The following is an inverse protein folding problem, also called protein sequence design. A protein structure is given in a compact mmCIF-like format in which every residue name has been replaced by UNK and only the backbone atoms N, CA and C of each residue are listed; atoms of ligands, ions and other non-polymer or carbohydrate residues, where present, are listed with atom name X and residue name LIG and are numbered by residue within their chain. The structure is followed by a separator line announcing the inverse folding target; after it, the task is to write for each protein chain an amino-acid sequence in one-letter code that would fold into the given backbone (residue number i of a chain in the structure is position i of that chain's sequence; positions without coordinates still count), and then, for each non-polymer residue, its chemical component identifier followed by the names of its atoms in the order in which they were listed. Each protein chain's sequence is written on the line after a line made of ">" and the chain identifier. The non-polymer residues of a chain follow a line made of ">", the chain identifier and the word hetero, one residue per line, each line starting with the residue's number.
data_IF_226701377820
#
_entry.id   IF_226701377820
#
_cell.length_a   1.000
_cell.length_b   1.000
_cell.length_c   1.000
_cell.angle_alpha   90.00
_cell.angle_beta   90.00
_cell.angle_gamma   90.00
#
_symmetry.space_group_name_H-M   'P 1'
#
loop_
_entity.id
_entity.type
_entity.pdbx_description
1 polymer ?
#
# COMPACT_ATOMS: atom_id res chain seq x y z
N UNK A 1 16.32 10.96 14.96
CA UNK A 1 16.67 10.40 15.85
C UNK A 1 18.12 10.31 15.49
N UNK A 2 19.54 10.64 16.67
CA UNK A 2 20.92 10.83 15.88
C UNK A 2 21.27 9.02 15.76
N UNK A 3 21.94 9.12 14.78
CA UNK A 3 22.24 7.68 14.36
C UNK A 3 23.72 8.01 13.88
N UNK A 4 24.54 7.16 14.77
CA UNK A 4 26.37 6.96 14.95
C UNK A 4 26.57 6.08 13.18
N UNK A 5 27.81 6.82 12.74
CA UNK A 5 28.36 6.67 11.16
C UNK A 5 29.76 6.57 11.36
N UNK A 6 30.52 5.69 10.95
CA UNK A 6 31.79 5.51 11.23
C UNK A 6 32.30 5.88 9.50
N UNK A 7 33.62 5.57 9.31
CA UNK A 7 34.27 5.58 8.46
C UNK A 7 33.94 4.61 7.16
N UNK A 8 33.27 4.81 6.29
CA UNK A 8 33.03 3.92 5.08
C UNK A 8 31.49 3.51 5.28
N UNK A 9 30.66 4.38 5.80
CA UNK A 9 29.19 4.68 5.99
C UNK A 9 28.60 5.72 5.38
N UNK A 10 27.97 5.94 4.63
CA UNK A 10 27.21 6.98 3.48
C UNK A 10 26.08 7.22 4.60
N UNK A 11 26.44 8.93 4.33
CA UNK A 11 25.61 10.18 4.92
C UNK A 11 25.13 10.61 3.86
N UNK A 12 23.80 11.30 4.40
CA UNK A 12 22.30 11.63 3.45
C UNK A 12 22.57 13.29 3.49
N UNK A 13 22.81 14.09 2.16
CA UNK A 13 22.55 15.96 2.30
C UNK A 13 21.13 16.01 2.95
N UNK A 14 21.14 17.13 3.97
CA UNK A 14 20.16 18.00 5.12
C UNK A 14 20.11 17.11 6.25
N UNK A 15 20.97 16.64 6.29
CA UNK A 15 21.49 15.84 7.92
C UNK A 15 22.17 16.50 8.13
N UNK A 16 22.04 17.01 9.60
CA UNK A 16 23.14 17.86 10.49
C UNK A 16 23.97 16.99 11.54
N UNK A 17 25.52 16.96 11.54
CA UNK A 17 26.34 16.72 12.43
C UNK A 17 25.82 16.81 13.74
N UNK A 18 25.48 15.85 15.12
CA UNK A 18 25.31 16.14 16.38
C UNK A 18 26.66 16.71 17.10
N UNK A 19 27.27 15.73 17.08
CA UNK A 19 28.73 15.27 17.61
C UNK A 19 29.66 15.06 16.88
N UNK A 20 31.21 15.52 16.50
CA UNK A 20 32.04 15.09 16.22
C UNK A 20 32.09 15.87 14.79
N UNK A 21 33.12 15.49 13.94
CA UNK A 21 34.20 16.03 12.86
C UNK A 21 34.01 15.04 11.71
N UNK A 22 33.42 14.93 10.79
CA UNK A 22 33.16 13.75 9.29
C UNK A 22 33.64 14.41 7.95
N UNK A 23 34.74 13.86 7.26
CA UNK A 23 35.25 14.26 5.92
C UNK A 23 34.13 12.96 5.19
N UNK A 24 33.61 13.76 4.37
CA UNK A 24 33.03 13.23 3.06
C UNK A 24 33.34 13.25 1.78
N UNK A 25 33.24 11.70 1.07
CA UNK A 25 32.96 12.39 -0.49
C UNK A 25 32.08 12.19 -1.46
N UNK A 26 31.71 13.33 -1.52
CA UNK A 26 30.52 13.72 -2.74
C UNK A 26 30.47 12.47 -3.81
N UNK A 27 29.17 11.94 -3.29
CA UNK A 27 29.09 10.35 -5.05
C UNK A 27 28.37 10.91 -6.17
N UNK A 28 27.31 11.85 -5.52
CA UNK A 28 26.67 12.19 -7.27
C UNK A 28 26.35 13.73 -6.42
N UNK A 29 26.22 14.70 -7.49
CA UNK A 29 26.50 16.17 -7.40
C UNK A 29 25.05 16.99 -8.07
N UNK A 30 24.47 16.13 -8.96
CA UNK A 30 23.15 16.58 -9.83
C UNK A 30 22.06 15.66 -9.65
N UNK A 31 20.99 16.36 -9.54
CA UNK A 31 19.56 15.68 -9.57
C UNK A 31 18.97 15.04 -8.43
N UNK A 32 19.12 14.33 -7.15
CA UNK A 32 19.12 13.78 -6.73
C UNK A 32 18.97 14.24 -5.26
N UNK A 33 19.29 15.51 -5.03
CA UNK A 33 18.92 16.63 -3.43
C UNK A 33 17.62 16.32 -3.35
N UNK A 34 17.46 15.95 -1.42
CA UNK A 34 15.87 16.89 -1.04
C UNK A 34 15.48 17.77 -1.67
N UNK A 35 15.61 19.14 -1.97
CA UNK A 35 15.30 20.10 -2.51
C UNK A 35 14.51 19.67 -4.27
N UNK A 36 15.85 19.00 -4.94
CA UNK A 36 14.86 18.71 -6.29
C UNK A 36 14.15 17.76 -6.08
N UNK A 37 13.66 17.01 -4.65
CA UNK A 37 13.02 15.63 -4.72
C UNK A 37 11.55 16.21 -4.04
N UNK A 38 11.69 17.91 -3.38
CA UNK A 38 10.69 18.49 -3.14
C UNK A 38 10.34 19.38 -4.47
N UNK A 39 11.13 19.89 -4.95
CA UNK A 39 10.59 20.50 -6.31
C UNK A 39 9.52 19.74 -7.40
N UNK A 40 10.11 18.48 -7.35
CA UNK A 40 9.80 17.58 -8.36
C UNK A 40 8.59 17.06 -7.79
N UNK A 41 8.08 16.52 -6.31
CA UNK A 41 7.37 16.46 -5.71
C UNK A 41 6.01 17.49 -5.84
N UNK A 42 6.18 19.29 -5.72
CA UNK A 42 5.66 20.01 -5.60
C UNK A 42 5.12 20.15 -7.33
N UNK A 43 5.57 19.87 -8.47
CA UNK A 43 5.42 19.67 -9.90
C UNK A 43 4.76 18.37 -10.16
N UNK A 44 4.58 17.44 -9.39
CA UNK A 44 3.95 16.13 -9.15
C UNK A 44 2.76 16.29 -8.39
N UNK A 45 2.93 17.29 -7.86
CA UNK A 45 1.39 17.56 -6.92
C UNK A 45 0.25 17.61 -8.03
N UNK A 46 0.63 18.18 -8.92
CA UNK A 46 -0.69 18.67 -9.68
C UNK A 46 -0.97 17.55 -10.34
N UNK A 47 -0.05 16.36 -10.37
CA UNK A 47 -0.12 14.98 -11.54
C UNK A 47 -1.15 14.12 -10.81
N UNK A 48 -1.19 14.32 -9.38
CA UNK A 48 -1.55 13.76 -8.05
C UNK A 48 -2.98 14.15 -7.81
N UNK A 49 -3.80 15.12 -8.56
CA UNK A 49 -5.07 16.04 -8.77
C UNK A 49 -6.11 14.19 -9.26
N UNK A 50 -6.92 14.32 -8.23
CA UNK A 50 -8.37 13.62 -8.56
C UNK A 50 -8.39 13.85 -9.92
N UNK A 51 -9.19 12.94 -10.34
CA UNK A 51 -9.90 12.88 -11.94
C UNK A 51 -10.87 13.77 -11.75
N UNK A 52 -11.74 13.64 -10.77
CA UNK A 52 -13.04 14.10 -10.24
C UNK A 52 -12.65 15.42 -10.55
N UNK A 53 -11.64 15.98 -9.92
CA UNK A 53 -10.93 17.45 -9.17
C UNK A 53 -10.46 18.32 -11.13
N UNK A 54 -10.30 17.38 -11.23
CA UNK A 54 -9.60 17.96 -13.20
C UNK A 54 -10.85 17.83 -13.90
N UNK A 55 -11.46 17.02 -13.82
CA UNK A 55 -12.99 17.06 -14.56
C UNK A 55 -13.78 18.31 -14.56
N UNK A 56 -13.94 18.44 -13.26
CA UNK A 56 -14.82 19.69 -12.90
C UNK A 56 -14.30 20.78 -13.22
N UNK A 57 -12.81 21.44 -13.11
CA UNK A 57 -11.83 22.33 -13.23
C UNK A 57 -12.45 22.36 -14.91
N UNK A 58 -12.19 21.41 -16.15
CA UNK A 58 -12.08 21.23 -17.40
C UNK A 58 -13.53 21.28 -17.80
N UNK A 59 -15.02 21.22 -16.93
CA UNK A 59 -16.02 21.64 -17.25
C UNK A 59 -16.54 22.79 -16.81
N UNK A 60 -16.08 23.13 -15.54
CA UNK A 60 -16.11 24.62 -15.41
C UNK A 60 -15.63 25.69 -16.34
N UNK A 61 -14.44 25.48 -16.89
CA UNK A 61 -13.64 26.41 -17.95
C UNK A 61 -14.73 26.17 -19.24
N UNK A 62 -15.24 25.07 -19.65
CA UNK A 62 -15.95 24.74 -20.79
C UNK A 62 -17.43 25.83 -20.74
N UNK A 63 -17.92 25.97 -19.44
CA UNK A 63 -19.34 26.85 -18.75
C UNK A 63 -18.69 28.44 -19.44
N UNK A 64 -17.70 28.51 -19.53
CA UNK A 64 -17.74 29.92 -19.62
C UNK A 64 -17.86 30.71 -21.26
N UNK A 65 -17.69 30.33 -22.10
CA UNK A 65 -18.46 30.80 -23.21
C UNK A 65 -19.78 30.35 -23.36
N UNK A 66 -20.39 29.15 -23.19
CA UNK A 66 -21.73 29.20 -22.91
C UNK A 66 -22.75 30.47 -22.09
N UNK A 67 -21.65 30.55 -20.80
CA UNK A 67 -22.54 31.80 -19.43
C UNK A 67 -22.15 33.01 -20.78
N UNK A 68 -21.42 33.12 -21.36
CA UNK A 68 -20.98 34.82 -22.15
C UNK A 68 -22.23 34.38 -23.39
N UNK A 69 -22.10 33.40 -24.07
CA UNK A 69 -23.74 33.44 -25.54
C UNK A 69 -24.55 33.41 -24.80
N UNK A 70 -25.37 32.79 -23.49
CA UNK A 70 -26.65 32.75 -22.86
C UNK A 70 -26.70 34.51 -22.40
N UNK A 71 -25.58 35.51 -21.99
CA UNK A 71 -25.86 36.51 -21.17
C UNK A 71 -25.90 37.22 -22.62
N UNK A 72 -25.02 37.29 -24.14
CA UNK A 72 -25.70 37.85 -25.46
C UNK A 72 -27.06 37.50 -25.86
N UNK A 73 -27.69 36.40 -25.84
CA UNK A 73 -28.51 36.19 -26.05
C UNK A 73 -29.81 36.83 -25.26
N UNK A 74 -29.59 36.52 -24.11
CA UNK A 74 -30.64 37.16 -23.26
C UNK A 74 -30.57 38.34 -23.45
N UNK A 75 -29.95 39.39 -23.28
CA UNK A 75 -29.48 40.90 -23.80
C UNK A 75 -30.44 41.16 -25.24
N UNK A 76 -30.21 39.79 -26.31
CA UNK A 76 -30.84 40.66 -27.44
C UNK A 76 -32.05 40.07 -27.75
N UNK A 77 -32.63 38.74 -27.14
CA UNK A 77 -34.42 38.74 -26.79
C UNK A 77 -34.64 39.89 -25.39
N UNK A 78 -34.19 40.10 -24.42
CA UNK A 78 -34.84 40.76 -23.90
C UNK A 78 -35.10 42.51 -23.60
N UNK A 79 -33.88 42.92 -24.53
CA UNK A 79 -33.29 44.09 -24.79
C UNK A 79 -32.85 44.61 -23.09
N UNK A 80 -32.56 43.68 -22.27
CA UNK A 80 -32.84 44.44 -20.85
C UNK A 80 -31.42 43.85 -19.71
N UNK A 81 -30.64 44.77 -19.93
CA UNK A 81 -29.28 44.99 -19.75
C UNK A 81 -29.00 44.11 -18.34
N UNK A 82 -29.97 44.45 -17.01
CA UNK A 82 -30.57 43.84 -15.63
C UNK A 82 -30.63 42.48 -15.74
N UNK A 83 -31.64 42.08 -16.77
CA UNK A 83 -31.81 40.48 -17.16
C UNK A 83 -30.42 39.73 -17.71
N UNK A 84 -29.63 39.80 -18.58
CA UNK A 84 -28.81 39.72 -19.04
C UNK A 84 -27.31 39.59 -17.97
N UNK A 85 -26.91 40.85 -17.19
CA UNK A 85 -26.13 40.41 -16.09
C UNK A 85 -26.28 39.28 -15.23
N UNK A 86 -27.62 39.42 -14.56
CA UNK A 86 -28.09 38.35 -14.01
C UNK A 86 -27.21 36.74 -13.98
N UNK A 87 -27.20 36.83 -15.31
CA UNK A 87 -26.33 35.18 -15.39
C UNK A 87 -24.58 35.08 -15.69
N UNK A 88 -24.28 36.63 -15.32
CA UNK A 88 -22.74 36.77 -15.46
C UNK A 88 -22.83 37.17 -13.48
N UNK A 89 -23.66 37.15 -13.07
CA UNK A 89 -23.61 36.65 -11.75
C UNK A 89 -23.30 35.85 -10.91
N UNK A 90 -23.85 34.86 -11.81
CA UNK A 90 -23.48 33.55 -10.88
C UNK A 90 -22.55 32.67 -12.13
N UNK A 91 -21.42 32.29 -10.87
CA UNK A 91 -20.57 31.71 -11.89
C UNK A 91 -20.09 30.30 -10.99
N UNK A 92 -20.40 29.13 -12.17
CA UNK A 92 -20.24 27.84 -11.57
C UNK A 92 -18.94 27.03 -11.38
N UNK A 93 -17.52 27.84 -11.82
CA UNK A 93 -16.52 27.94 -11.55
C UNK A 93 -15.42 28.06 -10.30
N UNK A 94 -16.42 29.49 -9.72
CA UNK A 94 -15.53 29.65 -8.37
C UNK A 94 -16.26 28.40 -7.45
N UNK A 95 -17.22 28.24 -7.26
CA UNK A 95 -17.37 27.16 -6.53
C UNK A 95 -16.93 25.81 -6.31
N UNK A 96 -17.28 25.42 -7.95
CA UNK A 96 -16.16 23.48 -8.32
C UNK A 96 -15.13 24.15 -7.94
N UNK A 97 -14.14 24.92 -8.34
CA UNK A 97 -13.20 25.33 -7.75
C UNK A 97 -12.55 25.27 -6.77
N UNK A 98 -13.11 25.63 -5.73
CA UNK A 98 -13.30 26.14 -4.29
C UNK A 98 -12.88 24.83 -3.33
N UNK A 99 -15.41 24.49 -3.28
CA UNK A 99 -15.31 23.46 -2.95
C UNK A 99 -14.82 22.09 -2.76
N UNK A 100 -14.10 21.61 -4.29
CA UNK A 100 -13.44 20.17 -4.38
C UNK A 100 -12.00 20.05 -3.73
N UNK A 101 -11.53 20.98 -3.69
CA UNK A 101 -10.19 20.86 -3.56
C UNK A 101 -10.15 20.51 -1.86
N UNK A 102 -11.02 21.58 -1.19
CA UNK A 102 -11.08 22.10 0.29
C UNK A 102 -11.34 20.43 0.98
N UNK A 103 -12.86 19.30 -0.16
CA UNK A 103 -13.34 18.15 0.28
C UNK A 103 -12.30 17.22 0.51
N UNK A 104 -10.91 17.24 -1.07
CA UNK A 104 -10.01 16.32 -0.42
C UNK A 104 -9.48 16.48 0.16
N UNK A 105 -8.60 17.73 0.62
CA UNK A 105 -7.33 18.44 1.57
C UNK A 105 -8.45 17.67 3.13
N UNK A 106 -9.92 17.64 3.19
CA UNK A 106 -10.31 17.71 4.35
C UNK A 106 -10.30 15.97 4.57
N UNK A 107 -10.56 15.29 3.82
CA UNK A 107 -10.42 14.04 3.42
C UNK A 107 -8.71 13.52 3.97
N UNK A 108 -7.72 14.04 3.37
CA UNK A 108 -6.47 14.00 3.75
C UNK A 108 -5.91 14.11 5.15
N UNK A 109 -6.50 15.01 5.54
CA UNK A 109 -6.13 15.86 7.21
C UNK A 109 -6.90 14.51 7.69
N UNK A 110 -8.61 14.09 8.06
CA UNK A 110 -8.91 13.20 8.56
C UNK A 110 -8.24 12.20 8.63
N UNK A 111 -7.64 10.86 7.02
CA UNK A 111 -7.39 10.23 7.26
C UNK A 111 -5.55 10.44 8.20
N UNK A 112 -4.93 11.00 8.17
CA UNK A 112 -3.74 11.50 9.10
C UNK A 112 -4.04 11.10 10.35
N UNK A 113 -5.78 11.62 10.63
CA UNK A 113 -5.69 11.17 12.34
C UNK A 113 -5.78 10.14 12.72
N UNK A 114 -6.34 9.09 11.82
CA UNK A 114 -6.09 7.63 11.99
C UNK A 114 -4.86 6.92 11.06
N UNK A 115 -3.52 7.76 10.92
CA UNK A 115 -2.00 7.19 10.93
C UNK A 115 -2.30 6.48 9.40
N UNK A 116 -2.98 6.92 8.64
CA UNK A 116 -3.26 7.25 7.15
C UNK A 116 -2.40 8.40 6.32
N UNK A 117 -1.48 7.87 5.91
CA UNK A 117 -0.82 8.91 5.16
C UNK A 117 -0.63 9.22 3.70
N UNK A 118 -1.53 9.81 2.72
CA UNK A 118 -2.39 9.66 1.80
C UNK A 118 -1.54 10.71 0.87
N UNK A 119 -0.66 9.95 -0.32
CA UNK A 119 0.43 11.19 -1.30
C UNK A 119 -0.78 11.90 -1.95
N UNK A 120 -2.36 12.16 -2.44
CA UNK A 120 -2.84 12.96 -3.31
C UNK A 120 -4.41 11.98 -3.15
N UNK A 121 -5.34 13.17 -3.70
CA UNK A 121 -6.54 13.18 -3.70
C UNK A 121 -6.66 12.02 -5.06
N UNK A 122 -5.84 12.01 -6.26
CA UNK A 122 -5.95 10.61 -7.02
C UNK A 122 -6.39 9.10 -6.02
N UNK A 123 -5.43 9.38 -5.43
CA UNK A 123 -5.67 8.07 -4.45
C UNK A 123 -6.94 7.73 -3.90
N UNK A 124 -7.23 8.78 -3.17
CA UNK A 124 -8.69 8.43 -2.23
C UNK A 124 -9.63 8.04 -3.10
N UNK A 125 -9.73 9.11 -4.56
CA UNK A 125 -10.94 8.37 -5.48
C UNK A 125 -10.36 7.06 -6.26
N UNK A 126 -9.13 6.89 -6.48
CA UNK A 126 -9.07 5.22 -6.74
C UNK A 126 -9.42 4.44 -5.75
N UNK A 127 -9.37 4.40 -4.38
CA UNK A 127 -9.56 3.71 -3.27
C UNK A 127 -11.00 3.65 -2.93
N UNK A 128 -11.50 4.88 -3.48
CA UNK A 128 -13.38 4.52 -3.66
C UNK A 128 -13.55 3.98 -4.80
N UNK A 129 -12.98 3.38 -5.98
CA UNK A 129 -13.56 3.08 -6.82
C UNK A 129 -13.28 1.57 -7.08
N UNK A 130 -12.21 0.98 -5.88
CA UNK A 130 -11.88 -0.08 -6.06
C UNK A 130 -12.89 -1.50 -5.46
N UNK A 131 -12.76 -2.42 -6.21
CA UNK A 131 -13.74 -3.41 -5.85
C UNK A 131 -12.55 -4.34 -5.56
N UNK A 132 -11.49 -4.67 -6.10
CA UNK A 132 -10.43 -5.77 -5.48
C UNK A 132 -9.16 -5.43 -4.58
N UNK A 133 -8.90 -6.07 -3.84
CA UNK A 133 -7.69 -5.83 -2.91
C UNK A 133 -6.97 -6.90 -3.11
N UNK A 134 -5.89 -6.83 -3.01
CA UNK A 134 -4.61 -7.99 -2.65
C UNK A 134 -3.87 -7.66 -1.74
N UNK A 135 -3.86 -8.65 -0.71
CA UNK A 135 -3.15 -8.60 0.26
C UNK A 135 -1.97 -9.85 0.01
N UNK A 136 -1.13 -8.94 0.69
CA UNK A 136 0.25 -9.80 1.05
C UNK A 136 0.39 -10.58 2.21
N UNK A 137 0.74 -11.65 2.46
CA UNK A 137 0.47 -12.73 3.91
C UNK A 137 1.33 -12.08 4.96
N UNK A 138 2.54 -11.63 4.40
CA UNK A 138 3.58 -11.97 5.70
C UNK A 138 3.60 -10.26 6.05
N UNK A 139 3.60 -9.71 7.04
CA UNK A 139 3.39 -8.27 7.29
C UNK A 139 2.68 -7.45 7.35
N UNK A 140 1.56 -7.92 6.73
CA UNK A 140 0.19 -7.77 6.41
C UNK A 140 -0.98 -7.78 7.18
N UNK A 141 -1.01 -9.32 6.96
CA UNK A 141 -2.40 -9.97 7.45
C UNK A 141 -1.67 -10.95 8.02
N UNK A 142 -0.25 -10.78 9.02
CA UNK A 142 0.56 -11.01 9.92
C UNK A 142 1.13 -10.28 11.10
N UNK A 143 1.57 -10.23 11.94
CA UNK A 143 2.25 -9.62 12.72
C UNK A 143 3.74 -8.94 12.44
N UNK A 144 4.50 -9.78 11.77
CA UNK A 144 5.73 -9.10 11.14
C UNK A 144 7.09 -9.69 12.53
N UNK A 145 6.10 -10.97 13.14
CA UNK A 145 6.95 -11.06 14.23
C UNK A 145 6.99 -12.68 13.80
N UNK A 146 8.02 -13.48 13.03
CA UNK A 146 8.10 -14.73 13.01
C UNK A 146 8.92 -15.32 13.92
N UNK A 147 8.21 -16.65 14.73
CA UNK A 147 9.23 -16.89 15.64
C UNK A 147 9.43 -18.76 15.13
N UNK A 148 10.52 -18.85 15.51
CA UNK A 148 11.06 -20.53 15.35
C UNK A 148 9.50 -21.38 16.56
N UNK A 149 9.07 -22.14 16.19
CA UNK A 149 8.39 -22.51 17.07
C UNK A 149 8.72 -24.43 17.48
N UNK A 150 9.70 -24.54 16.57
CA UNK A 150 9.62 -26.53 16.16
C UNK A 150 10.92 -26.56 15.04
N UNK A 151 11.31 -27.71 15.30
CA UNK A 151 12.35 -28.18 14.11
C UNK A 151 12.20 -29.78 14.55
N UNK A 152 11.22 -30.06 13.14
CA UNK A 152 11.66 -31.25 12.84
C UNK A 152 12.74 -31.62 12.62
N UNK A 153 13.45 -33.22 13.08
CA UNK A 153 14.68 -33.22 12.76
C UNK A 153 13.95 -34.79 11.20
N UNK A 154 14.70 -34.32 10.05
CA UNK A 154 14.52 -36.00 9.30
C UNK A 154 16.20 -36.64 9.36
N UNK A 155 17.07 -35.85 9.80
CA UNK A 155 18.51 -36.75 9.98
C UNK A 155 18.52 -37.71 11.50
N UNK A 156 19.08 -38.79 11.32
CA UNK A 156 19.23 -39.29 12.33
C UNK A 156 20.86 -39.22 13.06
N UNK A 157 21.81 -38.70 12.15
CA UNK A 157 22.84 -38.30 12.71
C UNK A 157 22.72 -37.14 13.35
N UNK A 158 22.57 -36.06 13.15
CA UNK A 158 22.49 -34.88 13.85
C UNK A 158 20.77 -34.37 14.97
N UNK A 159 21.14 -33.42 15.65
CA UNK A 159 20.44 -33.48 16.75
C UNK A 159 19.20 -32.15 15.81
N UNK A 160 18.09 -31.99 16.01
CA UNK A 160 17.05 -30.71 15.87
C UNK A 160 18.14 -29.56 16.80
N UNK A 161 19.01 -29.14 17.69
CA UNK A 161 19.48 -28.06 17.52
C UNK A 161 20.86 -28.00 16.73
N UNK A 162 21.58 -28.94 16.48
CA UNK A 162 22.59 -28.75 15.43
C UNK A 162 22.35 -28.77 13.89
N UNK A 163 20.71 -28.88 13.68
CA UNK A 163 20.46 -28.66 12.43
C UNK A 163 19.30 -27.24 12.36
N UNK A 164 19.15 -26.94 13.68
CA UNK A 164 18.90 -25.12 13.57
C UNK A 164 20.36 -24.32 13.84
N UNK A 165 21.46 -24.85 14.25
CA UNK A 165 22.39 -23.93 14.50
C UNK A 165 22.93 -23.84 12.61
N UNK A 166 22.98 -25.21 11.83
CA UNK A 166 23.03 -25.25 10.68
C UNK A 166 22.67 -23.92 9.62
N UNK A 167 21.03 -23.57 9.94
CA UNK A 167 20.41 -23.35 9.32
C UNK A 167 21.05 -21.73 9.87
N UNK A 168 20.53 -21.65 11.37
CA UNK A 168 20.79 -20.04 11.63
C UNK A 168 22.46 -19.61 10.81
N UNK A 169 23.40 -20.44 10.61
CA UNK A 169 24.60 -20.08 10.02
C UNK A 169 24.53 -19.66 8.60
N UNK A 170 23.33 -20.38 7.94
CA UNK A 170 22.73 -20.15 6.83
C UNK A 170 21.87 -18.51 6.22
N UNK A 171 20.98 -18.71 7.31
CA UNK A 171 20.21 -17.45 7.26
C UNK A 171 20.99 -16.25 7.79
N UNK A 172 21.98 -16.13 8.60
CA UNK A 172 22.32 -14.87 8.95
C UNK A 172 22.71 -13.84 8.46
N UNK A 173 23.37 -13.83 7.04
CA UNK A 173 23.36 -12.87 6.48
C UNK A 173 22.82 -12.53 5.74
N UNK A 174 21.09 -13.07 5.75
CA UNK A 174 19.73 -12.32 4.96
C UNK A 174 19.16 -11.65 5.72
N UNK A 175 18.89 -10.70 5.38
CA UNK A 175 17.97 -9.35 6.08
C UNK A 175 16.62 -9.70 5.88
N UNK A 176 15.83 -10.73 6.23
CA UNK A 176 15.08 -10.98 6.07
C UNK A 176 13.85 -11.14 7.40
N UNK A 177 12.74 -11.46 7.81
CA UNK A 177 11.89 -11.63 9.30
C UNK A 177 12.18 -13.19 9.42
N UNK A 178 12.08 -14.25 8.48
CA UNK A 178 12.03 -15.59 8.41
C UNK A 178 14.01 -15.42 8.77
N UNK A 179 14.93 -14.99 8.48
CA UNK A 179 15.92 -15.66 8.52
C UNK A 179 16.46 -15.24 10.14
N UNK A 180 15.68 -13.58 10.39
CA UNK A 180 16.04 -13.34 11.93
C UNK A 180 15.37 -14.55 12.83
N UNK A 181 14.35 -15.04 12.87
CA UNK A 181 13.65 -15.49 13.34
C UNK A 181 14.58 -16.67 13.57
N UNK A 182 14.90 -17.73 12.44
CA UNK A 182 16.18 -18.42 12.47
C UNK A 182 16.85 -18.24 13.61
N UNK A 183 17.80 -16.68 12.85
CA UNK A 183 18.66 -16.58 13.89
C UNK A 183 18.70 -16.25 15.52
N UNK A 184 17.82 -15.76 15.63
CA UNK A 184 17.36 -15.31 17.21
C UNK A 184 16.82 -16.57 17.98
N UNK A 185 16.39 -18.05 17.22
CA UNK A 185 16.00 -18.93 17.98
C UNK A 185 17.39 -19.78 18.19
N UNK A 186 18.90 -19.52 17.19
CA UNK A 186 19.74 -20.89 17.68
C UNK A 186 20.08 -19.30 18.77
N UNK A 187 20.09 -18.46 18.74
CA UNK A 187 20.22 -17.69 19.51
C UNK A 187 20.29 -17.44 21.32
N UNK A 188 19.27 -17.89 21.17
CA UNK A 188 17.87 -17.79 22.43
C UNK A 188 18.71 -19.11 23.36
N UNK A 189 18.38 -20.59 22.04
CA UNK A 189 19.27 -21.37 22.55
C UNK A 189 20.55 -21.55 23.07
N UNK A 190 21.62 -20.58 22.77
CA UNK A 190 23.09 -20.54 23.14
C UNK A 190 23.59 -21.42 22.30
N UNK A 191 22.87 -21.18 20.84
CA UNK A 191 23.63 -22.00 19.93
C UNK A 191 24.74 -21.36 18.65
N UNK A 192 26.03 -20.67 19.62
CA UNK A 192 26.97 -20.78 18.94
C UNK A 192 27.61 -21.22 17.80
N UNK A 193 27.84 -20.09 16.44
CA UNK A 193 28.63 -21.16 15.82
C UNK A 193 29.62 -20.19 15.00
N UNK A 194 30.64 -21.12 14.51
CA UNK A 194 31.95 -20.38 13.85
C UNK A 194 31.33 -20.46 12.12
N UNK A 195 31.90 -19.54 11.35
CA UNK A 195 31.30 -19.72 9.99
C UNK A 195 31.96 -21.04 9.61
N UNK A 196 30.71 -21.87 9.20
CA UNK A 196 31.08 -23.41 8.66
C UNK A 196 30.61 -23.64 6.91
N UNK A 197 30.59 -22.42 6.33
CA UNK A 197 30.12 -22.21 5.00
C UNK A 197 31.40 -22.15 4.72
N UNK A 198 32.05 -22.94 3.39
CA UNK A 198 32.68 -21.89 1.91
C UNK A 198 31.40 -20.64 1.37
N UNK A 199 31.97 -20.15 0.17
CA UNK A 199 31.03 -19.37 -0.77
C UNK A 199 29.55 -20.00 -0.87
N UNK A 200 29.34 -18.77 -0.29
CA UNK A 200 27.26 -18.77 -0.43
C UNK A 200 26.77 -18.44 -1.80
N UNK A 201 25.73 -19.20 -1.99
CA UNK A 201 25.08 -19.12 -3.39
C UNK A 201 24.10 -18.31 -2.99
N UNK A 202 23.07 -17.11 -2.96
CA UNK A 202 22.19 -16.92 -2.91
C UNK A 202 20.90 -16.70 -4.46
N UNK A 203 19.85 -17.71 -4.07
CA UNK A 203 19.27 -17.69 -5.31
C UNK A 203 17.61 -16.39 -5.00
N UNK A 204 17.94 -15.59 -5.15
CA UNK A 204 16.70 -14.66 -4.95
C UNK A 204 15.10 -14.85 -4.93
N UNK A 205 14.65 -14.85 -4.09
CA UNK A 205 13.30 -15.75 -3.76
C UNK A 205 13.08 -16.65 -3.12
N UNK A 206 14.72 -17.70 -3.82
CA UNK A 206 14.20 -19.02 -3.61
C UNK A 206 14.82 -19.52 -2.44
N UNK A 207 15.86 -19.16 -2.01
CA UNK A 207 16.89 -19.93 -0.81
C UNK A 207 18.51 -19.85 -1.37
N UNK A 208 18.85 -20.39 -0.37
CA UNK A 208 20.39 -20.66 -0.23
C UNK A 208 21.10 -21.91 -0.82
N UNK A 209 21.79 -22.01 -1.33
CA UNK A 209 22.49 -22.83 -1.41
C UNK A 209 24.34 -22.73 -1.15
N UNK A 210 24.65 -23.93 -0.25
CA UNK A 210 26.22 -23.65 -0.31
C UNK A 210 27.11 -25.03 -0.05
N UNK A 211 27.84 -25.51 0.90
CA UNK A 211 28.77 -26.42 0.77
C UNK A 211 29.23 -26.54 2.57
N UNK A 212 28.72 -27.26 3.10
CA UNK A 212 29.19 -27.24 4.95
C UNK A 212 30.10 -28.14 4.87
N UNK A 213 31.58 -28.15 5.12
CA UNK A 213 31.85 -29.64 5.58
C UNK A 213 32.38 -30.27 4.23
N UNK A 214 32.45 -30.26 3.18
CA UNK A 214 32.48 -30.62 1.58
C UNK A 214 30.92 -31.14 1.04
N UNK A 215 29.60 -31.17 2.00
CA UNK A 215 28.66 -31.39 1.85
C UNK A 215 27.63 -30.22 0.88
N UNK A 216 26.88 -30.33 0.11
CA UNK A 216 25.99 -29.42 -0.30
C UNK A 216 25.18 -29.43 0.43
N UNK A 217 24.71 -28.08 1.03
CA UNK A 217 23.75 -27.97 2.05
C UNK A 217 22.65 -26.91 1.56
N UNK A 218 21.34 -26.96 1.03
CA UNK A 218 20.26 -26.27 0.74
C UNK A 218 19.56 -26.13 1.95
N UNK A 219 19.08 -24.55 1.97
CA UNK A 219 17.68 -24.16 2.84
C UNK A 219 16.81 -22.75 2.23
N UNK A 220 15.37 -23.25 1.80
CA UNK A 220 14.82 -22.59 1.38
C UNK A 220 13.25 -22.76 1.25
N UNK A 221 12.73 -22.67 0.31
CA UNK A 221 11.09 -22.96 0.60
C UNK A 221 10.68 -24.28 0.23
N UNK A 222 9.40 -25.03 -0.16
CA UNK A 222 9.40 -26.18 -0.44
C UNK A 222 9.79 -26.44 -2.16
N UNK A 223 9.47 -24.97 -3.13
CA UNK A 223 9.48 -24.94 -4.53
C UNK A 223 11.25 -24.90 -4.55
N UNK A 224 11.94 -24.51 -3.76
CA UNK A 224 13.29 -24.47 -4.07
C UNK A 224 14.09 -25.94 -3.76
N UNK A 225 13.33 -26.14 -2.51
CA UNK A 225 14.35 -27.83 -2.00
C UNK A 225 13.78 -29.27 -2.60
N UNK A 226 12.64 -29.00 -2.80
CA UNK A 226 12.06 -30.12 -3.85
C UNK A 226 11.62 -30.04 -5.26
N UNK A 227 11.96 -29.05 -5.54
CA UNK A 227 11.28 -28.74 -7.37
C UNK A 227 12.55 -28.23 -8.01
N UNK A 228 13.22 -27.46 -7.58
CA UNK A 228 15.03 -26.64 -8.05
C UNK A 228 16.13 -27.95 -8.18
N UNK A 229 16.17 -28.08 -6.73
CA UNK A 229 17.29 -28.82 -6.10
C UNK A 229 17.35 -30.55 -6.20
N UNK A 230 15.75 -30.55 -6.59
CA UNK A 230 15.60 -31.98 -6.67
C UNK A 230 16.06 -32.94 -5.63
N UNK A 231 15.56 -31.93 -3.78
CA UNK A 231 16.13 -33.11 -2.62
C UNK A 231 14.86 -34.14 -2.71
N UNK A 232 14.82 -35.30 -1.75
CA UNK A 232 13.88 -36.37 -1.25
C UNK A 232 13.93 -36.43 -0.26
N UNK A 233 12.79 -37.06 0.20
CA UNK A 233 12.55 -37.11 1.96
C UNK A 233 12.87 -38.28 1.86
N UNK A 234 13.65 -38.36 2.92
CA UNK A 234 14.26 -39.96 3.32
C UNK A 234 13.78 -40.73 3.84
N UNK A 235 13.87 -42.31 3.08
CA UNK A 235 13.01 -43.43 3.20
C UNK A 235 12.10 -43.96 4.21
N UNK A 236 10.63 -43.79 4.44
CA UNK A 236 10.36 -43.69 6.30
C UNK A 236 10.31 -42.72 6.85
N UNK A 237 10.56 -41.60 6.16
CA UNK A 237 10.47 -40.10 6.77
C UNK A 237 9.05 -39.79 6.18
N UNK A 238 8.12 -40.28 5.36
CA UNK A 238 7.52 -39.82 4.72
C UNK A 238 5.98 -39.50 5.50
N UNK A 239 6.08 -40.50 6.59
CA UNK A 239 4.66 -40.02 7.56
C UNK A 239 4.78 -39.41 8.34
N UNK A 240 6.37 -38.59 8.80
CA UNK A 240 6.49 -37.78 9.59
C UNK A 240 6.50 -36.33 9.06
N UNK A 241 6.81 -36.14 7.60
CA UNK A 241 6.63 -34.96 6.69
C UNK A 241 5.38 -34.92 6.13
N UNK A 242 4.38 -36.15 6.04
CA UNK A 242 2.64 -35.81 6.26
C UNK A 242 2.38 -34.81 7.03
N UNK A 243 2.63 -35.13 8.45
CA UNK A 243 2.48 -35.00 9.48
C UNK A 243 2.19 -33.65 10.14
N UNK A 244 3.63 -32.80 9.56
CA UNK A 244 3.78 -31.20 9.58
C UNK A 244 2.77 -30.32 9.59
N UNK A 245 2.64 -29.73 10.85
CA UNK A 245 1.80 -28.75 11.27
C UNK A 245 1.20 -27.67 9.74
N UNK A 246 0.18 -27.72 9.48
CA UNK A 246 -0.20 -26.98 8.25
C UNK A 246 0.07 -25.55 8.52
N UNK A 247 -0.42 -25.04 9.69
CA UNK A 247 -0.60 -23.63 9.75
C UNK A 247 0.59 -22.61 9.93
N UNK A 248 2.10 -23.58 10.22
CA UNK A 248 3.12 -22.55 10.36
C UNK A 248 3.65 -22.84 8.85
N UNK A 249 4.54 -21.58 8.89
CA UNK A 249 5.56 -21.64 7.55
C UNK A 249 6.80 -22.59 7.71
N UNK A 250 7.12 -23.53 6.91
CA UNK A 250 8.10 -24.30 7.12
C UNK A 250 9.42 -23.76 6.18
N UNK A 251 10.40 -23.95 6.74
CA UNK A 251 11.85 -23.76 6.43
C UNK A 251 12.50 -24.82 5.59
N UNK A 252 12.85 -25.76 4.31
CA UNK A 252 13.30 -26.88 4.40
C UNK A 252 14.89 -26.79 4.33
N UNK A 253 15.85 -27.57 5.28
CA UNK A 253 17.21 -27.32 5.14
C UNK A 253 17.33 -28.80 4.74
N UNK A 254 17.91 -29.37 3.71
CA UNK A 254 18.73 -30.47 2.85
C UNK A 254 20.25 -30.56 3.10
N UNK A 255 20.24 -31.77 2.90
CA UNK A 255 21.76 -31.90 2.85
C UNK A 255 22.13 -33.17 1.94
N UNK A 256 22.97 -32.86 0.90
CA UNK A 256 23.26 -33.70 0.06
C UNK A 256 21.84 -34.13 -0.62
N UNK A 257 21.18 -33.62 -1.15
CA UNK A 257 19.77 -33.78 -1.43
C UNK A 257 18.94 -34.72 -0.52
N UNK A 258 19.06 -34.92 0.52
CA UNK A 258 17.83 -35.26 1.55
C UNK A 258 17.49 -34.02 2.14
N UNK A 259 16.44 -34.08 2.25
CA UNK A 259 15.30 -33.50 3.29
C UNK A 259 16.09 -33.72 4.61
N UNK A 260 16.86 -32.87 5.71
CA UNK A 260 17.34 -32.99 6.77
C UNK A 260 16.61 -32.64 8.15
N UNK A 261 16.28 -31.03 8.31
CA UNK A 261 15.70 -31.01 8.76
C UNK A 261 14.25 -29.74 8.52
N UNK A 262 13.03 -29.51 9.03
CA UNK A 262 11.64 -28.84 8.39
C UNK A 262 12.15 -28.05 10.04
N UNK A 263 12.10 -26.50 9.63
CA UNK A 263 11.78 -25.74 10.55
C UNK A 263 10.65 -25.02 10.82
N UNK A 264 9.71 -24.90 11.57
CA UNK A 264 8.26 -24.54 11.56
C UNK A 264 8.45 -23.25 12.00
N UNK A 265 8.06 -22.29 11.49
CA UNK A 265 8.18 -20.83 11.81
C UNK A 265 7.02 -20.60 11.82
N UNK A 266 6.50 -20.16 13.43
CA UNK A 266 4.54 -19.37 13.10
C UNK A 266 5.04 -17.89 12.49
N UNK A 267 4.24 -17.32 11.62
CA UNK A 267 4.14 -15.52 12.14
C UNK A 267 2.86 -15.67 12.20
N UNK A 268 1.84 -15.19 13.29
CA UNK A 268 1.10 -15.37 13.76
C UNK A 268 0.29 -14.20 13.23
N UNK A 269 -1.09 -14.26 12.67
CA UNK A 269 -2.10 -14.00 12.20
C UNK A 269 -2.80 -12.47 13.14
N UNK A 270 -3.17 -11.29 12.20
CA UNK A 270 -3.55 -10.39 13.49
C UNK A 270 -4.89 -10.51 13.35
N UNK A 271 -5.15 -10.46 14.90
CA UNK A 271 -6.40 -10.87 15.30
C UNK A 271 -7.76 -10.27 14.77
N UNK A 272 -7.65 -9.29 14.08
CA UNK A 272 -8.24 -8.75 12.93
C UNK A 272 -8.58 -8.90 12.02
N UNK A 273 -7.65 -9.98 11.18
CA UNK A 273 -7.89 -9.64 10.30
C UNK A 273 -8.56 -10.38 9.25
N UNK A 274 -9.61 -11.05 10.04
CA UNK A 274 -11.05 -12.02 9.17
C UNK A 274 -12.11 -11.15 9.49
N UNK A 275 -12.25 -9.78 10.74
CA UNK A 275 -13.41 -8.79 10.56
C UNK A 275 -12.68 -7.29 9.57
N UNK A 276 -11.51 -7.24 9.48
CA UNK A 276 -11.04 -6.53 8.62
C UNK A 276 -11.89 -7.14 7.30
N UNK A 277 -11.61 -8.24 6.43
CA UNK A 277 -11.73 -8.61 5.12
C UNK A 277 -13.41 -8.66 4.97
N UNK A 278 -13.77 -9.23 6.25
CA UNK A 278 -15.26 -8.78 6.39
C UNK A 278 -16.11 -7.26 5.62
N UNK A 279 -15.71 -6.50 6.79
CA UNK A 279 -15.73 -5.24 6.59
C UNK A 279 -15.49 -4.73 5.19
N UNK A 280 -14.53 -4.96 4.29
CA UNK A 280 -13.93 -4.28 3.78
C UNK A 280 -14.81 -4.70 2.16
N UNK A 281 -15.49 -6.14 2.36
CA UNK A 281 -16.38 -6.74 1.34
C UNK A 281 -17.92 -5.77 1.85
N UNK A 282 -18.08 -5.31 2.34
CA UNK A 282 -19.01 -4.41 3.15
C UNK A 282 -19.11 -3.24 2.85
N UNK A 283 -17.78 -2.80 2.61
CA UNK A 283 -17.18 -1.24 1.92
C UNK A 283 -17.34 -1.12 0.50
N UNK A 284 -17.33 -2.15 0.21
CA UNK A 284 -17.80 -2.45 -1.41
C UNK A 284 -16.51 -3.10 -2.38
N UNK A 285 -15.80 -4.00 -1.48
CA UNK A 285 -14.91 -4.88 -2.19
C UNK A 285 -15.82 -5.74 -2.70
N UNK A 286 -15.40 -6.22 -4.18
CA UNK A 286 -16.51 -7.56 -4.28
C UNK A 286 -15.33 -8.64 -4.09
N UNK A 287 -13.73 -8.67 -4.30
CA UNK A 287 -13.00 -9.94 -4.29
C UNK A 287 -11.49 -9.26 -3.31
N UNK A 288 -11.45 -10.07 -2.45
CA UNK A 288 -9.96 -10.39 -1.78
C UNK A 288 -9.10 -11.56 -1.91
N UNK A 289 -8.32 -11.25 -2.75
CA UNK A 289 -7.04 -11.99 -2.68
C UNK A 289 -5.88 -12.06 -1.51
N UNK A 290 -5.56 -12.93 -1.31
CA UNK A 290 -4.22 -13.24 -0.56
C UNK A 290 -3.23 -13.87 -1.03
N UNK A 291 -1.94 -13.31 -1.19
CA UNK A 291 -0.82 -14.05 -1.88
C UNK A 291 0.53 -14.12 -1.07
N UNK A 292 0.90 -15.34 -1.10
CA UNK A 292 2.34 -15.47 0.13
C UNK A 292 3.27 -16.84 -0.97
N UNK A 293 4.09 -16.35 -0.49
CA UNK A 293 5.37 -17.44 -0.70
C UNK A 293 5.09 -18.62 0.10
N UNK A 294 4.43 -19.18 0.87
CA UNK A 294 4.36 -20.22 1.64
C UNK A 294 3.63 -21.35 0.66
N UNK A 295 3.97 -22.57 1.02
CA UNK A 295 3.19 -23.76 0.38
C UNK A 295 1.62 -23.77 0.18
N UNK A 296 1.22 -24.59 -0.79
CA UNK A 296 -0.22 -24.40 -0.91
C UNK A 296 -0.85 -24.83 0.50
N UNK A 297 -0.41 -25.75 0.94
CA UNK A 297 -1.02 -26.72 2.08
C UNK A 297 -1.36 -25.34 3.16
N UNK A 298 -0.52 -24.53 3.43
CA UNK A 298 -0.18 -23.40 4.82
C UNK A 298 -1.32 -22.39 4.24
N UNK A 299 -1.22 -22.03 2.84
CA UNK A 299 -1.58 -20.74 2.24
C UNK A 299 -3.87 -21.17 2.23
N UNK A 300 -3.62 -22.43 2.01
CA UNK A 300 -5.50 -22.92 1.79
C UNK A 300 -5.90 -22.41 3.75
N UNK A 301 -5.24 -22.90 4.78
CA UNK A 301 -5.74 -23.40 5.70
C UNK A 301 -5.97 -21.53 6.29
N UNK A 302 -4.87 -20.52 5.52
CA UNK A 302 -4.66 -19.40 6.24
C UNK A 302 -6.11 -18.74 5.39
N UNK A 303 -6.04 -18.83 4.16
CA UNK A 303 -7.14 -17.95 3.62
C UNK A 303 -8.56 -18.35 4.28
N UNK A 304 -8.71 -19.82 4.74
CA UNK A 304 -10.02 -19.91 5.52
C UNK A 304 -10.59 -19.20 6.52
N UNK A 305 -9.07 -19.60 7.27
CA UNK A 305 -9.46 -18.66 8.26
C UNK A 305 -9.25 -16.45 8.69
N UNK A 306 -8.77 -16.35 7.51
CA UNK A 306 -9.42 -14.74 7.54
C UNK A 306 -10.57 -14.57 6.26
N UNK A 307 -11.07 -15.64 5.91
CA UNK A 307 -12.23 -15.36 4.71
C UNK A 307 -11.68 -14.52 3.20
N UNK A 308 -10.77 -14.70 2.74
CA UNK A 308 -10.31 -14.11 1.52
C UNK A 308 -10.86 -14.98 0.23
N UNK A 309 -10.89 -14.49 -0.64
CA UNK A 309 -12.15 -15.40 -1.86
C UNK A 309 -11.16 -16.14 -2.84
N UNK A 310 -9.94 -16.24 -3.12
CA UNK A 310 -8.97 -16.06 -3.81
C UNK A 310 -7.61 -15.98 -2.96
N UNK A 311 -7.00 -17.52 -3.29
CA UNK A 311 -5.58 -16.92 -2.68
C UNK A 311 -4.71 -17.55 -3.66
N UNK A 312 -3.13 -17.53 -3.49
CA UNK A 312 -2.14 -17.83 -4.55
C UNK A 312 -1.01 -18.23 -3.57
N UNK A 313 -0.26 -19.15 -3.22
CA UNK A 313 0.55 -19.67 -2.82
C UNK A 313 1.64 -20.38 -3.46
N UNK A 314 3.01 -19.84 -3.16
CA UNK A 314 4.41 -20.16 -3.98
C UNK A 314 4.46 -18.75 -4.77
N UNK A 315 4.10 -18.06 -4.65
CA UNK A 315 4.56 -16.68 -5.26
C UNK A 315 5.28 -15.82 -5.52
N UNK A 316 6.17 -15.65 -6.07
CA UNK A 316 7.11 -14.87 -6.31
C UNK A 316 6.96 -12.93 -6.19
N UNK A 317 7.59 -12.46 -6.09
CA UNK A 317 7.48 -10.95 -6.23
C UNK A 317 7.16 -10.43 -7.60
N UNK A 318 7.55 -10.77 -8.90
CA UNK A 318 7.13 -10.73 -10.17
C UNK A 318 5.82 -11.20 -10.58
N UNK A 319 5.78 -12.48 -10.11
CA UNK A 319 4.42 -13.19 -10.15
C UNK A 319 2.87 -12.04 -9.57
N UNK A 320 3.27 -11.38 -8.17
CA UNK A 320 2.40 -10.64 -8.26
C UNK A 320 2.58 -9.33 -8.65
N UNK A 321 2.94 -8.70 -9.24
CA UNK A 321 2.87 -7.90 -10.07
C UNK A 321 2.15 -8.25 -11.76
N UNK A 322 2.71 -9.54 -11.76
CA UNK A 322 2.14 -9.83 -13.39
C UNK A 322 0.48 -10.09 -12.94
N UNK A 323 -0.02 -10.77 -11.83
CA UNK A 323 -1.39 -10.66 -11.39
C UNK A 323 -2.08 -9.82 -11.45
N UNK A 324 -1.80 -8.48 -10.53
CA UNK A 324 -2.27 -7.13 -10.79
C UNK A 324 -2.51 -6.22 -12.03
N UNK A 325 -1.60 -6.75 -12.89
CA UNK A 325 -1.89 -6.13 -14.38
C UNK A 325 -2.72 -6.66 -14.97
N UNK A 326 -2.81 -8.27 -15.05
CA UNK A 326 -4.09 -9.24 -15.06
C UNK A 326 -5.27 -8.70 -15.00
N UNK A 327 -5.07 -8.62 -13.34
CA UNK A 327 -6.77 -8.14 -12.91
C UNK A 327 -7.28 -6.75 -13.62
N UNK A 328 -6.32 -5.71 -13.36
CA UNK A 328 -6.12 -4.19 -14.26
C UNK A 328 -6.75 -4.87 -15.85
N UNK A 329 -6.54 -5.54 -16.47
CA UNK A 329 -6.33 -5.55 -17.92
C UNK A 329 -8.20 -6.23 -18.18
N UNK A 330 -8.39 -6.87 -16.95
CA UNK A 330 -9.81 -7.59 -16.83
C UNK A 330 -10.74 -6.06 -16.69
N UNK A 331 -10.54 -4.91 -16.76
CA UNK A 331 -10.94 -3.53 -16.35
C UNK A 331 -11.60 -3.24 -14.68
N UNK A 332 -10.53 -4.38 -13.78
CA UNK A 332 -10.91 -4.04 -12.04
C UNK A 332 -9.89 -3.45 -11.98
N UNK A 333 -10.52 -2.31 -10.84
CA UNK A 333 -9.12 -1.08 -9.47
C UNK A 333 -9.27 -2.41 -8.57
N UNK A 334 -7.64 -2.07 -9.15
CA UNK A 334 -6.84 -3.35 -8.01
C UNK A 334 -6.23 -1.76 -6.49
N UNK A 335 -6.71 -2.58 -5.50
CA UNK A 335 -5.67 -2.28 -4.49
C UNK A 335 -4.67 -3.44 -4.05
N UNK A 336 -3.16 -3.15 -4.09
CA UNK A 336 -2.37 -3.53 -3.63
C UNK A 336 -1.78 -3.57 -2.36
N UNK A 337 -1.86 -4.05 -1.19
CA UNK A 337 -1.39 -3.75 0.04
C UNK A 337 -0.07 -4.88 0.60
N UNK A 338 0.68 -4.73 1.01
CA UNK A 338 2.17 -5.25 1.46
C UNK A 338 2.76 -4.86 2.25
N UNK A 339 4.21 -5.07 2.66
CA UNK A 339 5.16 -4.93 3.36
C UNK A 339 6.30 -3.01 2.77
N UNK A 340 5.80 -3.45 1.78
CA UNK A 340 7.02 -2.70 0.85
C UNK A 340 8.26 -2.73 -0.07
N UNK A 341 8.95 -3.76 0.75
CA UNK A 341 10.41 -3.90 0.25
C UNK A 341 10.04 -5.02 -0.70
N UNK A 342 9.66 -5.86 -0.70
CA UNK A 342 9.51 -7.43 -1.30
C UNK A 342 8.09 -6.82 -2.55
N UNK A 343 7.09 -6.21 -1.78
CA UNK A 343 5.94 -6.20 -2.61
C UNK A 343 6.08 -4.79 -3.94
N UNK A 344 7.45 -4.04 -3.53
CA UNK A 344 7.48 -2.87 -4.58
C UNK A 344 6.82 -2.81 -5.94
N UNK A 345 7.40 -3.78 -6.97
CA UNK A 345 6.56 -3.74 -8.14
C UNK A 345 5.18 -3.87 -8.15
N UNK A 346 4.41 -4.84 -7.13
CA UNK A 346 3.33 -5.12 -7.08
C UNK A 346 2.45 -3.48 -7.10
N UNK A 347 2.85 -3.26 -5.99
CA UNK A 347 2.45 -1.94 -5.38
C UNK A 347 2.58 -0.49 -6.22
N UNK A 348 3.52 -0.35 -7.22
CA UNK A 348 3.43 0.20 -7.80
C UNK A 348 2.61 -0.24 -9.49
N UNK A 349 2.66 -1.29 -9.36
CA UNK A 349 1.55 -2.02 -10.84
C UNK A 349 -0.16 -1.32 -10.51
N UNK A 350 -0.42 -1.64 -8.92
CA UNK A 350 -1.46 -1.46 -8.73
C UNK A 350 -2.26 -0.20 -9.35
N UNK A 351 -3.99 -0.24 -8.83
CA UNK A 351 -4.51 1.47 -9.01
C UNK A 351 -3.93 2.12 -7.92
N UNK A 352 -3.60 1.75 -7.08
CA UNK A 352 -2.89 1.98 -5.45
C UNK A 352 -2.61 0.92 -4.94
N UNK A 353 -1.28 1.06 -4.10
CA UNK A 353 -0.32 0.56 -3.41
C UNK A 353 -0.74 0.95 -2.47
N UNK A 354 -0.50 0.18 -1.42
CA UNK A 354 -1.01 0.71 0.37
C UNK A 354 0.10 0.08 1.03
N UNK A 355 1.29 0.53 1.44
CA UNK A 355 2.56 -0.23 2.50
C UNK A 355 1.79 0.20 3.93
N UNK A 356 1.77 -1.33 4.36
CA UNK A 356 1.95 -1.26 5.81
C UNK A 356 3.53 -1.18 6.63
N UNK A 357 3.08 -0.03 7.26
CA UNK A 357 5.14 0.02 7.80
C UNK A 357 4.96 0.91 9.15
N UNK A 358 5.54 0.33 9.86
CA UNK A 358 7.02 0.75 10.91
C UNK A 358 7.59 1.89 10.71
N UNK A 359 8.05 1.75 9.44
CA UNK A 359 9.72 2.93 9.42
C UNK A 359 10.26 2.36 8.37
N UNK A 360 10.19 1.31 7.43
CA UNK A 360 10.97 1.00 6.13
C UNK A 360 10.65 2.71 5.60
N UNK A 361 11.92 2.94 5.46
CA UNK A 361 11.82 4.49 4.57
C UNK A 361 11.53 4.27 3.34
N UNK A 362 11.79 3.24 2.43
CA UNK A 362 11.97 2.77 0.80
C UNK A 362 9.86 2.49 0.80
N UNK A 363 9.36 1.40 1.64
CA UNK A 363 8.06 1.49 1.46
C UNK A 363 7.37 2.61 1.36
N UNK A 364 7.76 3.65 2.41
CA UNK A 364 7.04 4.88 2.22
C UNK A 364 7.28 5.63 0.68
N UNK A 365 8.18 5.44 0.57
CA UNK A 365 8.83 6.67 -1.39
C UNK A 365 8.41 5.76 -1.98
N UNK A 366 7.51 4.45 -1.99
CA UNK A 366 7.31 3.90 -3.40
C UNK A 366 5.89 3.58 -3.17
N UNK A 367 5.32 3.09 -1.72
CA UNK A 367 3.58 3.41 -1.66
C UNK A 367 2.96 4.55 -2.77
N UNK A 368 1.56 4.63 -2.59
CA UNK A 368 0.56 5.94 -2.78
C UNK A 368 0.24 6.39 -1.46
N UNK A 369 -0.15 5.36 -0.56
CA UNK A 369 -0.68 5.70 0.69
C UNK A 369 0.24 4.50 1.44
N UNK A 370 0.52 5.29 2.81
CA UNK A 370 1.22 4.50 3.66
C UNK A 370 0.52 4.64 4.81
N UNK A 371 -0.17 3.29 5.82
CA UNK A 371 -0.78 3.00 6.84
C UNK A 371 0.22 2.41 8.02
N UNK A 372 -0.12 2.88 9.55
CA UNK A 372 0.59 2.40 10.65
C UNK A 372 0.38 1.20 10.20
N UNK A 373 1.11 0.72 11.15
CA UNK A 373 1.06 -1.11 11.56
C UNK A 373 0.37 -1.90 12.23
N UNK A 374 -0.04 -0.86 12.82
CA UNK A 374 -0.67 -1.28 14.52
C UNK A 374 -2.29 -1.94 14.61
N UNK A 375 -3.10 -1.55 13.16
CA UNK A 375 -3.94 -1.97 13.21
C UNK A 375 -4.60 -2.00 11.54
N UNK A 376 -5.06 -3.23 11.31
CA UNK A 376 -5.75 -3.28 9.46
C UNK A 376 -6.82 -2.32 9.80
N UNK A 377 -7.78 -1.91 10.70
CA UNK A 377 -8.87 -1.66 10.36
C UNK A 377 -8.71 -0.02 10.23
N UNK A 378 -7.34 0.31 9.97
CA UNK A 378 -7.37 2.02 9.37
C UNK A 378 -7.02 1.80 7.58
N UNK A 379 -7.28 0.67 6.85
CA UNK A 379 -7.69 0.41 5.67
C UNK A 379 -9.25 0.22 5.26
N UNK A 380 -9.78 -0.36 6.55
CA UNK A 380 -11.22 0.17 6.23
C UNK A 380 -12.06 1.65 6.22
N UNK A 381 -11.27 1.92 7.47
CA UNK A 381 -11.54 3.71 7.91
C UNK A 381 -11.19 4.26 6.47
N UNK A 382 -9.82 4.17 5.95
CA UNK A 382 -9.58 4.58 4.72
C UNK A 382 -10.75 4.37 3.23
N UNK A 383 -10.74 3.32 3.33
CA UNK A 383 -12.14 2.93 1.99
C UNK A 383 -13.52 3.59 2.28
N UNK A 384 -13.91 3.76 3.85
CA UNK A 384 -14.82 4.68 4.20
C UNK A 384 -14.65 6.01 4.08
N UNK A 385 -13.73 6.44 4.23
CA UNK A 385 -13.72 8.00 4.19
C UNK A 385 -13.49 8.54 2.78
N UNK A 386 -12.79 7.93 1.70
CA UNK A 386 -12.83 8.07 0.31
C UNK A 386 -13.90 7.60 -0.42
N UNK A 387 -15.11 7.15 0.16
CA UNK A 387 -16.39 6.65 -0.46
C UNK A 387 -17.22 7.53 0.64
N UNK A 388 -17.22 8.38 1.33
CA UNK A 388 -17.81 9.33 2.21
C UNK A 388 -17.25 10.77 0.96
N UNK A 389 -16.51 10.87 0.47
CA UNK A 389 -15.28 11.95 -0.13
C UNK A 389 -16.48 11.76 -1.47
N UNK A 390 -16.25 10.81 -2.33
CA UNK A 390 -16.77 10.89 -3.31
C UNK A 390 -18.48 11.12 -3.10
N UNK A 391 -19.16 10.77 -2.25
CA UNK A 391 -20.31 10.89 -1.84
C UNK A 391 -20.51 12.46 -1.67
N UNK A 392 -19.55 13.50 -1.32
CA UNK A 392 -19.82 14.59 -0.62
C UNK A 392 -19.72 15.03 -1.78
N UNK A 393 -18.70 15.14 -2.47
CA UNK A 393 -18.23 15.88 -4.35
C UNK A 393 -18.79 15.63 -4.86
N UNK A 394 -20.13 14.31 -5.22
CA UNK A 394 -21.18 14.48 -5.85
C UNK A 394 -22.43 15.17 -5.24
N UNK A 395 -22.30 15.14 -4.34
CA UNK A 395 -23.35 15.97 -3.44
C UNK A 395 -23.17 17.57 -3.93
N UNK A 396 -21.87 18.11 -3.44
CA UNK A 396 -21.40 20.08 -4.02
C UNK A 396 -21.54 19.88 -5.19
N UNK A 397 -21.39 19.00 -5.95
CA UNK A 397 -21.48 19.38 -7.51
C UNK A 397 -23.33 19.70 -7.76
N UNK A 398 -24.16 18.49 -7.31
CA UNK A 398 -25.31 18.78 -7.49
C UNK A 398 -25.90 19.96 -6.71
N UNK A 399 -25.57 20.33 -5.77
CA UNK A 399 -26.44 21.45 -4.86
C UNK A 399 -25.65 22.70 -5.53
N UNK A 400 -24.29 23.13 -6.33
CA UNK A 400 -23.99 24.07 -6.69
C UNK A 400 -24.83 24.53 -8.02
N UNK A 401 -24.74 23.25 -9.21
CA UNK A 401 -25.41 23.29 -10.63
C UNK A 401 -27.04 23.74 -10.06
N UNK A 402 -27.56 22.57 -9.03
CA UNK A 402 -28.82 23.19 -8.75
C UNK A 402 -29.53 24.65 -8.82
N UNK A 403 -28.48 25.03 -7.44
CA UNK A 403 -28.57 26.25 -7.20
C UNK A 403 -28.32 27.56 -7.76
N UNK A 404 -27.49 27.18 -8.28
CA UNK A 404 -26.89 28.42 -9.17
C UNK A 404 -27.74 28.59 -10.42
N UNK A 405 -27.94 27.32 -11.36
CA UNK A 405 -28.92 27.19 -12.27
C UNK A 405 -30.32 28.03 -11.92
N UNK A 406 -30.84 27.77 -10.53
CA UNK A 406 -32.34 28.43 -9.93
C UNK A 406 -31.66 29.59 -9.63
N UNK A 407 -30.51 30.45 -9.06
CA UNK A 407 -30.41 31.70 -9.09
C UNK A 407 -30.54 32.47 -10.55
N UNK A 408 -30.38 32.04 -11.16
CA UNK A 408 -30.19 32.01 -13.00
C UNK A 408 -31.42 32.37 -13.07
N UNK A 409 -32.40 31.44 -13.22
CA UNK A 409 -33.92 31.49 -13.56
C UNK A 409 -34.50 32.54 -13.05
N UNK A 410 -34.22 32.69 -11.76
CA UNK A 410 -35.00 33.71 -11.25
C UNK A 410 -34.81 35.13 -11.68
N UNK A 411 -32.85 35.07 -11.78
CA UNK A 411 -32.83 36.98 -12.55
C UNK A 411 -33.23 37.19 -13.33
N UNK A 412 -33.26 35.99 -14.72
CA UNK A 412 -33.46 36.25 -16.40
C UNK A 412 -35.12 36.87 -16.18
N UNK A 413 -36.02 35.85 -15.17
CA UNK A 413 -37.11 36.13 -15.02
C UNK A 413 -37.46 37.23 -14.35
N UNK A 414 -36.53 37.99 -14.05
CA UNK A 414 -36.45 39.74 -13.03
C UNK A 414 -37.04 39.70 -11.83
N UNK A 415 -37.18 38.26 -11.32
CA UNK A 415 -37.71 38.26 -9.89
C UNK A 415 -36.56 38.99 -8.85
N UNK A 416 -35.33 38.16 -9.35
CA UNK A 416 -33.92 39.41 -8.42
C UNK A 416 -33.22 40.00 -9.26
N UNK A 417 -32.62 40.87 -8.82
CA UNK A 417 -31.95 41.64 -8.75
C UNK A 417 -30.55 41.28 -8.66
N UNK A 418 -29.58 41.59 -10.19
CA UNK A 418 -27.96 40.58 -10.00
C UNK A 418 -27.36 41.10 -8.58
N UNK A 419 -27.56 42.39 -7.97
CA UNK A 419 -27.07 42.24 -6.43
C UNK A 419 -27.29 41.26 -5.57
N UNK A 420 -28.55 40.98 -5.71
CA UNK A 420 -29.38 39.79 -4.96
C UNK A 420 -28.53 38.01 -5.03
N UNK A 421 -28.66 38.14 -6.44
CA UNK A 421 -28.23 36.67 -7.23
C UNK A 421 -26.87 36.81 -6.72
N UNK A 422 -26.32 37.79 -6.82
CA UNK A 422 -24.64 37.63 -6.93
C UNK A 422 -24.40 37.71 -5.32
N UNK A 423 -25.20 38.09 -4.03
CA UNK A 423 -24.45 37.79 -2.38
C UNK A 423 -25.17 36.45 -2.60
N UNK A 424 -26.40 35.77 -2.91
CA UNK A 424 -26.44 34.49 -2.94
C UNK A 424 -25.74 33.59 -3.23
N UNK A 425 -25.38 33.93 -4.60
CA UNK A 425 -24.10 32.45 -4.91
C UNK A 425 -22.87 32.40 -3.96
N UNK A 426 -22.45 33.45 -3.88
CA UNK A 426 -20.95 34.12 -2.88
C UNK A 426 -21.41 33.45 -1.59
N UNK A 427 -22.50 33.73 -0.94
CA UNK A 427 -23.01 32.73 -0.02
C UNK A 427 -23.13 31.63 0.08
N UNK A 428 -23.60 31.25 -1.12
CA UNK A 428 -24.09 29.21 -0.98
C UNK A 428 -22.29 28.98 -0.92
N UNK A 429 -21.60 29.55 -1.90
CA UNK A 429 -19.92 29.17 -2.61
C UNK A 429 -19.67 29.04 -0.86
N UNK A 430 -19.60 29.81 0.02
CA UNK A 430 -18.77 30.05 1.40
C UNK A 430 -19.21 28.89 2.31
N UNK A 431 -20.82 28.98 2.14
CA UNK A 431 -21.26 27.72 3.03
C UNK A 431 -20.96 26.62 2.35
N UNK A 432 -20.84 26.19 1.36
CA UNK A 432 -20.33 24.44 0.82
C UNK A 432 -18.73 24.66 1.23
N UNK A 433 -18.45 25.32 0.89
CA UNK A 433 -16.52 25.65 1.31
C UNK A 433 -16.52 24.86 2.71
N UNK A 434 -17.45 25.59 3.46
CA UNK A 434 -16.86 25.24 4.87
C UNK A 434 -17.71 24.11 5.25
N UNK A 435 -19.02 23.66 4.66
CA UNK A 435 -19.35 22.12 5.35
C UNK A 435 -18.43 21.15 4.35
N UNK A 436 -17.93 21.60 3.50
CA UNK A 436 -16.53 20.46 3.08
C UNK A 436 -15.06 20.10 3.70
N UNK A 437 -15.23 21.34 4.62
CA UNK A 437 -14.00 21.18 5.74
C UNK A 437 -14.30 20.15 6.71
N UNK A 438 -15.71 19.72 6.96
CA UNK A 438 -16.18 19.31 8.26
C UNK A 438 -15.50 17.83 8.02
N UNK A 439 -15.50 16.67 9.04
CA UNK A 439 -15.23 15.40 8.87
C UNK A 439 -15.94 14.76 7.89
N UNK A 440 -15.69 13.53 7.59
CA UNK A 440 -16.31 12.56 6.47
C UNK A 440 -16.90 11.90 7.35
N UNK A 441 -16.84 10.67 8.15
CA UNK A 441 -17.33 9.97 9.05
C UNK A 441 -17.84 9.98 9.98
N UNK A 442 -18.15 12.10 10.96
CA UNK A 442 -18.98 12.36 11.82
C UNK A 442 -20.24 12.04 11.48
#
# INVERSE_FOLDING_TARGET
>A
VPVQRTVGNTVFAGTVVEEGEITIRVKEVEGNNRFDQIVTMIEESEKLKSELEGKAEHYADKLVPWTLGATGLTYLLTRNVTKAMSILMVDFCCALKLAMPISVLSAIREASLYNVTVKGGKFLEAVAEADTIVFDKTGTLTKAHPTVVDVVNFNDEYSSDDMLRVAACLEEHFPHSMAKAVVDAASKKGLSHEEMHTKVEYIVAHGIATSINGKRTVIGSYHFVFEDEKCVVPAGKEPLFESLPLYYSHLYLAVEGKLSAVICIEDPLRDEAAAVVTSLKKAGISKVVMMTGDSERTASVIAKKVGVDEYYAEVLPEDKAAFVEREKAKGRKVIMIGDGINDAPALSAANVGIAISDGAEIAREIADITVGSDDLYQIVTLKYISNALMKRIKSNYRKIVGFNSGLIALGVAGVLPPTTTALLHNGSTILISVNSMKNLLE
#
